data_IF_950240567856
#
_entry.id   IF_950240567856
#
_cell.length_a   1.000
_cell.length_b   1.000
_cell.length_c   1.000
_cell.angle_alpha   90.00
_cell.angle_beta   90.00
_cell.angle_gamma   90.00
#
_symmetry.space_group_name_H-M   'P 1'
#
loop_
_entity.id
_entity.type
_entity.pdbx_description
1 polymer ?
#
# COMPACT_ATOMS: atom_id res chain seq x y z
N UNK A 1 -5.75 -3.59 -21.37
CA UNK A 1 -6.31 -4.69 -20.36
C UNK A 1 -6.77 -3.60 -19.52
N UNK A 2 -5.96 -2.77 -18.87
CA UNK A 2 -6.05 -2.34 -17.33
C UNK A 2 -6.56 -1.14 -17.38
N UNK A 3 -6.96 0.01 -18.36
CA UNK A 3 -8.07 0.98 -18.85
C UNK A 3 -9.03 0.79 -18.33
N UNK A 4 -10.12 0.24 -18.71
CA UNK A 4 -10.60 -0.07 -18.07
C UNK A 4 -11.30 0.15 -16.71
N UNK A 5 -10.62 -0.30 -15.62
CA UNK A 5 -10.87 -0.73 -14.19
C UNK A 5 -9.97 0.29 -13.23
N UNK A 6 -8.91 0.89 -13.92
CA UNK A 6 -8.37 2.11 -13.01
C UNK A 6 -8.74 2.95 -12.49
N UNK A 7 -9.89 3.85 -12.03
CA UNK A 7 -10.70 4.62 -11.90
C UNK A 7 -11.18 4.51 -10.59
N UNK A 8 -11.34 3.04 -10.75
CA UNK A 8 -12.31 2.18 -9.40
C UNK A 8 -11.13 1.52 -8.61
N UNK A 9 -9.98 0.85 -8.92
CA UNK A 9 -9.56 -0.31 -8.27
C UNK A 9 -7.90 0.14 -8.72
N UNK A 10 -6.97 0.26 -7.22
CA UNK A 10 -5.86 -0.19 -7.26
C UNK A 10 -5.52 -1.28 -7.86
N UNK A 11 -5.23 -1.15 -9.38
CA UNK A 11 -4.21 -2.80 -9.40
C UNK A 11 -2.52 -3.02 -9.02
N UNK A 12 -2.60 -4.35 -8.53
CA UNK A 12 -1.49 -4.91 -8.00
C UNK A 12 -0.93 -5.01 -9.10
N UNK A 13 -0.98 -5.47 -10.22
CA UNK A 13 -0.34 -5.42 -11.66
C UNK A 13 -1.13 -5.15 -12.94
N UNK A 14 -0.06 -4.67 -13.78
CA UNK A 14 -0.91 -4.49 -15.57
C UNK A 14 -0.87 -3.41 -16.02
N UNK A 15 -0.02 -2.25 -15.17
CA UNK A 15 -0.25 -0.62 -16.17
C UNK A 15 1.19 -0.69 -16.61
N UNK A 16 1.94 -0.73 -15.75
CA UNK A 16 3.81 -0.70 -16.63
C UNK A 16 4.45 -1.97 -16.52
N UNK A 17 4.54 -2.30 -17.60
CA UNK A 17 5.40 -4.25 -18.16
C UNK A 17 6.97 -3.33 -17.54
N UNK A 18 7.67 -2.47 -17.50
CA UNK A 18 8.73 -2.63 -17.11
C UNK A 18 8.98 -2.43 -15.24
N UNK A 19 8.03 -1.61 -14.67
CA UNK A 19 7.49 -1.86 -13.06
C UNK A 19 7.52 -3.07 -13.19
N UNK A 20 6.43 -3.67 -13.83
CA UNK A 20 5.79 -4.91 -13.41
C UNK A 20 7.43 -6.32 -12.96
N UNK A 21 7.98 -6.29 -14.39
CA UNK A 21 9.08 -7.50 -14.55
C UNK A 21 9.95 -6.92 -13.61
N UNK A 22 10.18 -6.44 -13.36
CA UNK A 22 10.90 -5.72 -12.21
C UNK A 22 10.42 -6.12 -10.56
N UNK A 23 9.16 -5.59 -10.58
CA UNK A 23 8.50 -6.39 -8.69
C UNK A 23 7.86 -7.76 -8.94
N UNK A 24 7.47 -8.15 -9.94
CA UNK A 24 7.19 -9.52 -10.21
C UNK A 24 7.71 -10.50 -10.61
N UNK A 25 9.11 -10.59 -10.41
CA UNK A 25 9.77 -11.91 -11.51
C UNK A 25 9.27 -12.94 -11.38
N UNK A 26 8.69 -13.11 -10.65
CA UNK A 26 7.64 -14.65 -10.29
C UNK A 26 7.25 -15.41 -11.74
N UNK A 27 6.75 -14.16 -12.32
CA UNK A 27 5.56 -13.75 -13.21
C UNK A 27 6.69 -13.98 -14.94
N UNK A 28 7.65 -13.91 -14.64
CA UNK A 28 8.15 -14.08 -15.89
C UNK A 28 9.42 -14.86 -15.59
N UNK A 29 9.97 -15.73 -14.84
CA UNK A 29 11.18 -16.98 -14.44
C UNK A 29 10.46 -18.54 -14.47
N UNK A 30 9.40 -18.46 -15.14
CA UNK A 30 9.05 -19.77 -15.23
C UNK A 30 9.02 -20.87 -13.47
N UNK A 31 8.39 -19.93 -12.22
CA UNK A 31 8.31 -20.75 -11.46
C UNK A 31 7.00 -20.40 -11.09
N UNK A 32 6.17 -19.89 -11.65
CA UNK A 32 5.10 -19.61 -11.22
C UNK A 32 3.93 -20.78 -10.49
N UNK A 33 3.85 -21.47 -9.29
CA UNK A 33 2.98 -22.20 -9.05
C UNK A 33 1.43 -21.90 -8.15
N UNK A 34 0.77 -22.98 -7.17
CA UNK A 34 -0.65 -22.32 -6.60
C UNK A 34 0.07 -21.88 -5.27
N UNK A 35 1.29 -22.37 -4.98
CA UNK A 35 1.55 -21.61 -3.45
C UNK A 35 2.37 -20.36 -3.38
N UNK A 36 3.26 -20.41 -4.62
CA UNK A 36 3.87 -18.62 -4.62
C UNK A 36 2.95 -17.74 -5.13
N UNK A 37 2.05 -18.32 -5.82
CA UNK A 37 0.67 -17.26 -6.28
C UNK A 37 0.32 -16.89 -4.84
N UNK A 38 -0.50 -17.69 -4.10
CA UNK A 38 -1.02 -17.22 -3.14
C UNK A 38 0.23 -16.31 -2.02
N UNK A 39 1.03 -16.53 -2.16
CA UNK A 39 1.89 -15.88 -0.87
C UNK A 39 1.98 -14.72 -1.80
N UNK A 40 1.95 -14.27 -3.09
CA UNK A 40 2.31 -13.07 -3.75
C UNK A 40 0.74 -12.23 -3.21
N UNK A 41 -0.10 -12.94 -3.93
CA UNK A 41 -1.57 -12.29 -3.56
C UNK A 41 -1.88 -11.57 -1.91
N UNK A 42 -0.68 -12.60 -0.88
CA UNK A 42 -0.78 -11.91 0.24
C UNK A 42 -0.21 -10.90 0.54
N UNK A 43 0.99 -10.90 0.09
CA UNK A 43 2.46 -10.09 0.13
C UNK A 43 1.86 -8.73 -0.37
N UNK A 44 1.02 -8.55 -1.70
CA UNK A 44 0.62 -7.47 -2.10
C UNK A 44 -0.79 -6.60 -1.34
N UNK A 45 -1.48 -7.92 -0.91
CA UNK A 45 -2.58 -7.48 -0.39
C UNK A 45 -3.67 -7.72 -1.32
N UNK A 46 -3.66 -8.67 -2.37
CA UNK A 46 -4.77 -8.78 -3.87
C UNK A 46 -6.21 -9.24 -2.81
N UNK A 47 -6.96 -8.31 -3.34
CA UNK A 47 -8.64 -9.11 -2.70
C UNK A 47 -9.06 -9.59 -3.97
N UNK A 48 -9.06 -9.62 -5.30
CA UNK A 48 -9.44 -9.59 -6.59
C UNK A 48 -8.75 -9.68 -7.32
N UNK A 49 -9.08 -10.87 -8.17
CA UNK A 49 -8.09 -11.47 -9.46
C UNK A 49 -9.24 -11.11 -11.07
N UNK A 50 -8.85 -10.78 -11.60
CA UNK A 50 -9.16 -10.45 -13.16
C UNK A 50 -8.99 -11.20 -14.17
N UNK A 51 -9.77 -12.18 -14.57
CA UNK A 51 -9.38 -12.89 -15.39
C UNK A 51 -9.86 -12.62 -16.95
N UNK A 52 -8.92 -12.28 -18.25
CA UNK A 52 -9.75 -11.87 -19.61
C UNK A 52 -10.05 -13.25 -19.98
N UNK A 53 -11.02 -13.85 -20.58
CA UNK A 53 -11.30 -14.29 -21.61
C UNK A 53 -10.73 -15.04 -23.05
N UNK A 54 -10.02 -13.96 -23.23
CA UNK A 54 -8.94 -13.44 -24.70
C UNK A 54 -7.87 -13.82 -24.69
N UNK A 55 -6.94 -14.30 -25.19
CA UNK A 55 -5.62 -14.43 -25.12
C UNK A 55 -4.69 -13.80 -24.45
N UNK A 56 -4.28 -13.83 -23.57
CA UNK A 56 -3.61 -13.16 -22.43
C UNK A 56 -2.07 -12.61 -23.05
N UNK A 57 -1.70 -11.45 -22.78
CA UNK A 57 -0.19 -11.12 -23.27
C UNK A 57 0.67 -12.56 -22.74
N UNK A 58 1.77 -12.42 -23.59
CA UNK A 58 2.72 -13.67 -22.75
C UNK A 58 3.08 -13.56 -21.56
N UNK A 59 2.93 -12.79 -20.69
CA UNK A 59 3.43 -12.65 -19.91
C UNK A 59 2.62 -13.00 -18.49
N UNK A 60 1.18 -13.33 -19.11
CA UNK A 60 0.12 -13.80 -17.79
C UNK A 60 -0.97 -14.96 -18.71
N UNK A 61 -0.16 -15.58 -19.24
CA UNK A 61 -0.28 -17.12 -19.42
C UNK A 61 -0.48 -17.91 -18.65
N UNK A 62 0.70 -18.25 -17.70
CA UNK A 62 0.91 -19.19 -16.50
C UNK A 62 -0.08 -19.13 -15.71
N UNK A 63 -0.37 -17.58 -15.18
CA UNK A 63 -1.29 -17.28 -14.50
C UNK A 63 -2.82 -17.43 -14.70
N UNK A 64 -3.04 -16.68 -16.03
CA UNK A 64 -4.57 -17.38 -16.49
C UNK A 64 -4.32 -19.32 -16.66
N UNK A 65 -3.77 -19.65 -17.28
CA UNK A 65 -3.59 -21.38 -16.58
C UNK A 65 -3.81 -21.76 -15.05
N UNK A 66 -2.93 -20.86 -14.46
CA UNK A 66 -3.17 -21.27 -13.13
C UNK A 66 -4.66 -21.04 -12.05
N UNK A 67 -5.04 -19.58 -12.80
CA UNK A 67 -6.15 -19.17 -12.18
C UNK A 67 -7.53 -20.53 -12.94
N UNK A 68 -7.71 -21.01 -14.01
CA UNK A 68 -8.39 -21.49 -14.66
C UNK A 68 -8.47 -22.85 -14.04
N UNK A 69 -7.45 -23.60 -13.54
CA UNK A 69 -7.17 -25.24 -12.86
C UNK A 69 -8.15 -25.01 -11.60
N UNK A 70 -8.41 -23.79 -11.43
CA UNK A 70 -9.39 -23.15 -10.04
C UNK A 70 -8.34 -23.70 -8.73
N UNK A 71 -8.16 -22.67 -8.45
CA UNK A 71 -7.37 -22.52 -6.93
C UNK A 71 -8.21 -22.78 -5.81
N UNK A 72 -8.19 -23.37 -4.34
CA UNK A 72 -8.91 -23.40 -3.32
C UNK A 72 -9.08 -21.90 -2.40
N UNK A 73 -8.17 -20.77 -2.70
CA UNK A 73 -8.10 -19.66 -2.22
C UNK A 73 -8.80 -18.83 -2.98
N UNK A 74 -9.29 -18.99 -4.37
CA UNK A 74 -9.80 -18.19 -5.55
C UNK A 74 -11.47 -18.87 -5.58
N UNK A 75 -12.39 -17.95 -5.23
CA UNK A 75 -13.91 -17.87 -5.43
C UNK A 75 -13.92 -17.08 -6.64
N UNK A 76 -14.67 -17.77 -7.77
CA UNK A 76 -15.40 -17.17 -8.97
C UNK A 76 -16.85 -16.28 -8.75
N UNK A 77 -17.01 -14.88 -8.51
CA UNK A 77 -17.77 -14.41 -7.71
C UNK A 77 -18.96 -13.07 -9.09
N UNK A 78 -18.14 -13.65 -10.45
CA UNK A 78 -18.58 -12.84 -11.35
C UNK A 78 -17.94 -13.28 -12.66
N UNK A 79 -18.65 -13.39 -14.00
CA UNK A 79 -17.96 -13.69 -15.05
C UNK A 79 -19.27 -12.86 -16.42
N UNK A 80 -18.71 -12.44 -17.37
CA UNK A 80 -19.22 -12.58 -18.55
C UNK A 80 -18.61 -12.92 -19.79
N UNK A 81 -19.05 -12.75 -20.68
CA UNK A 81 -18.59 -13.35 -21.93
C UNK A 81 -16.63 -13.22 -22.40
N UNK A 82 -16.33 -11.49 -21.39
CA UNK A 82 -14.79 -11.13 -21.36
C UNK A 82 -14.31 -11.53 -20.71
N UNK A 83 -14.57 -11.32 -19.67
CA UNK A 83 -13.59 -11.39 -17.99
C UNK A 83 -14.27 -12.53 -17.16
N UNK A 84 -13.95 -12.93 -16.22
CA UNK A 84 -14.11 -13.70 -14.71
C UNK A 84 -13.24 -12.66 -13.61
N UNK A 85 -14.41 -12.52 -12.70
CA UNK A 85 -13.89 -11.86 -11.08
C UNK A 85 -13.54 -13.05 -10.45
N UNK A 86 -12.74 -13.39 -9.93
CA UNK A 86 -12.35 -14.00 -8.36
C UNK A 86 -12.19 -12.80 -7.54
N UNK A 87 -12.81 -13.67 -6.33
CA UNK A 87 -12.12 -13.01 -4.48
C UNK A 87 -11.34 -14.02 -3.92
N UNK A 88 -9.88 -13.48 -3.45
CA UNK A 88 -9.30 -14.14 -2.85
C UNK A 88 -10.11 -14.34 -1.61
N UNK A 89 -9.86 -15.51 -0.95
CA UNK A 89 -10.49 -15.82 0.54
C UNK A 89 -9.32 -15.77 1.65
N UNK A 90 -10.05 -15.18 2.57
CA UNK A 90 -8.85 -14.72 3.78
C UNK A 90 -7.51 -13.91 3.21
N UNK A 91 -8.06 -12.92 2.78
CA UNK A 91 -6.67 -11.67 2.07
C UNK A 91 -6.16 -11.46 3.33
N UNK A 92 -4.65 -10.98 3.16
CA UNK A 92 -4.26 -10.30 3.63
C UNK A 92 -4.38 -8.66 3.60
N UNK A 93 -5.28 -7.80 4.53
CA UNK A 93 -6.03 -6.74 4.17
C UNK A 93 -4.71 -5.59 4.10
N UNK A 94 -5.28 -4.88 3.06
CA UNK A 94 -4.50 -3.74 2.95
C UNK A 94 -3.62 -2.37 3.58
N UNK A 95 -4.58 -2.18 4.78
CA UNK A 95 -4.08 -1.99 5.98
C UNK A 95 -4.15 -2.61 7.23
N UNK A 96 -3.11 -3.06 8.09
CA UNK A 96 -3.41 -4.09 9.21
C UNK A 96 -4.48 -2.93 10.45
N UNK A 97 -4.98 -4.33 11.31
CA UNK A 97 -5.31 -3.57 12.40
C UNK A 97 -4.98 -2.89 13.26
N UNK A 98 -4.87 -1.90 13.56
CA UNK A 98 -6.57 -0.98 13.97
C UNK A 98 -7.24 -0.66 12.89
N UNK A 99 -6.61 -0.51 11.78
CA UNK A 99 -7.66 -0.01 10.76
C UNK A 99 -8.66 -0.92 9.66
N UNK A 100 -8.97 0.09 9.17
CA UNK A 100 -9.50 -0.63 7.81
C UNK A 100 -9.31 0.31 6.57
N UNK A 101 -9.66 0.23 5.16
CA UNK A 101 -9.06 0.67 3.86
C UNK A 101 -10.68 1.04 3.54
N UNK A 102 -11.28 2.36 3.81
CA UNK A 102 -12.31 3.11 3.30
C UNK A 102 -12.60 3.06 2.01
N UNK A 103 -11.45 3.45 1.02
CA UNK A 103 -11.24 4.01 -0.26
C UNK A 103 -9.94 3.62 -0.48
N UNK A 104 -9.54 2.91 -1.94
CA UNK A 104 -8.30 3.20 -2.47
C UNK A 104 -8.56 3.67 -3.93
N UNK A 105 -7.95 4.76 -4.29
CA UNK A 105 -8.68 5.53 -5.27
C UNK A 105 -6.89 5.72 -5.92
N UNK A 106 -7.27 6.30 -7.07
CA UNK A 106 -5.78 6.07 -8.22
C UNK A 106 -5.04 6.77 -7.59
N UNK A 107 -4.84 8.06 -6.35
CA UNK A 107 -4.53 9.09 -6.39
C UNK A 107 -4.10 9.40 -4.42
N UNK A 108 -5.40 8.83 -3.92
CA UNK A 108 -5.84 9.04 -2.88
C UNK A 108 -5.91 7.41 -1.48
N UNK A 109 -5.49 6.96 -0.91
CA UNK A 109 -6.27 5.93 -0.15
C UNK A 109 -6.31 7.16 1.12
N UNK A 110 -7.53 6.33 1.27
CA UNK A 110 -8.89 6.87 2.93
C UNK A 110 -8.34 5.51 3.73
N UNK A 111 -7.81 5.62 4.63
CA UNK A 111 -8.00 4.57 6.08
C UNK A 111 -8.94 5.10 7.11
N UNK A 112 -9.55 4.22 7.86
CA UNK A 112 -10.15 4.59 9.39
C UNK A 112 -9.36 4.29 10.46
N UNK A 113 -8.81 4.95 11.05
CA UNK A 113 -7.96 3.96 11.99
C UNK A 113 -9.11 4.21 13.38
N UNK A 114 -8.72 2.82 14.43
CA UNK A 114 -10.14 2.82 15.34
C UNK A 114 -9.10 2.92 16.40
N UNK A 115 -8.02 2.64 16.57
CA UNK A 115 -7.31 3.35 18.21
C UNK A 115 -5.81 3.73 17.67
N UNK A 116 -5.03 4.69 18.25
CA UNK A 116 -3.91 5.11 18.12
C UNK A 116 -2.74 3.55 18.00
N UNK A 117 -1.93 3.58 17.39
CA UNK A 117 -1.12 2.93 17.10
C UNK A 117 -0.43 2.95 15.66
N UNK A 118 0.53 2.27 15.77
CA UNK A 118 1.15 1.64 14.56
C UNK A 118 0.15 1.02 13.35
N UNK A 119 0.24 1.54 12.23
CA UNK A 119 -0.16 0.41 11.19
C UNK A 119 0.17 0.95 10.01
N UNK A 120 0.59 -0.68 9.46
CA UNK A 120 1.21 -1.42 8.32
C UNK A 120 0.39 -1.39 7.42
N UNK A 121 0.79 -0.76 6.24
CA UNK A 121 0.04 -0.02 4.55
C UNK A 121 0.49 -1.18 3.78
N UNK A 122 0.39 -2.02 3.21
CA UNK A 122 1.03 -2.31 2.01
C UNK A 122 0.92 -1.54 0.64
N UNK A 123 1.47 -0.56 0.84
CA UNK A 123 1.76 0.39 -0.44
C UNK A 123 3.49 0.50 -0.52
N UNK A 124 4.11 0.64 -1.23
CA UNK A 124 5.27 1.08 -1.21
C UNK A 124 5.84 2.62 -1.29
N UNK A 125 6.67 2.72 -0.11
CA UNK A 125 6.82 3.44 0.84
C UNK A 125 7.55 4.84 -0.59
N UNK A 126 7.26 6.07 -0.35
CA UNK A 126 7.71 6.84 -1.20
C UNK A 126 8.32 8.10 -0.62
N UNK A 127 9.53 9.08 -0.14
CA UNK A 127 9.02 10.17 0.27
C UNK A 127 8.43 11.42 -0.16
N UNK A 128 7.35 11.26 -1.21
CA UNK A 128 6.58 11.71 -1.12
C UNK A 128 5.05 11.75 -1.15
N UNK A 129 4.99 10.55 -0.29
CA UNK A 129 4.01 10.18 0.35
C UNK A 129 3.77 11.28 1.66
N UNK A 130 2.16 11.67 2.04
CA UNK A 130 2.03 12.55 2.39
C UNK A 130 0.33 12.37 3.22
N UNK A 131 0.16 12.72 4.43
CA UNK A 131 -0.76 12.29 5.07
C UNK A 131 -1.28 13.53 4.56
N UNK A 132 -2.83 13.62 4.06
CA UNK A 132 -3.33 14.94 3.22
C UNK A 132 -4.97 15.65 4.23
N UNK A 133 -4.95 16.40 4.01
CA UNK A 133 -6.61 16.63 4.94
C UNK A 133 -7.74 16.49 3.28
N UNK A 134 -8.60 17.54 3.87
CA UNK A 134 -9.86 16.27 2.94
C UNK A 134 -9.96 17.62 1.51
N UNK A 135 -9.08 18.48 1.24
CA UNK A 135 -8.87 19.38 0.21
C UNK A 135 -7.27 18.39 -0.39
N UNK A 136 -7.34 17.69 -0.13
CA UNK A 136 -5.88 17.30 -0.27
C UNK A 136 -4.45 17.60 -0.18
N UNK A 137 -4.29 18.60 0.90
CA UNK A 137 -3.36 19.61 0.97
C UNK A 137 -2.16 18.65 1.88
N UNK A 138 -1.01 18.68 1.93
CA UNK A 138 -0.61 17.91 3.31
C UNK A 138 -0.35 18.56 4.38
N UNK A 139 -0.85 17.57 5.52
CA UNK A 139 -0.85 18.10 6.80
C UNK A 139 0.37 18.51 7.39
N UNK A 140 -0.12 19.29 8.58
CA UNK A 140 1.70 19.63 9.15
C UNK A 140 2.04 18.07 9.43
N UNK A 141 3.22 18.28 9.86
CA UNK A 141 4.70 17.37 10.13
C UNK A 141 4.24 17.20 11.26
N UNK A 142 4.79 16.57 12.16
CA UNK A 142 4.92 16.56 13.58
C UNK A 142 6.16 17.21 13.83
N UNK A 143 5.89 18.09 14.77
CA UNK A 143 6.75 19.75 15.03
C UNK A 143 7.24 19.56 16.81
N UNK A 144 8.47 19.78 16.44
CA UNK A 144 9.44 19.74 17.56
C UNK A 144 8.78 20.41 18.66
N UNK A 145 8.61 20.04 20.20
CA UNK A 145 7.77 20.99 21.44
C UNK A 145 8.88 22.32 21.62
N UNK A 146 8.08 23.13 22.31
CA UNK A 146 8.77 24.24 22.59
C UNK A 146 10.13 24.07 23.54
N UNK A 147 9.55 23.24 24.62
CA UNK A 147 10.58 22.68 25.61
C UNK A 147 11.65 21.81 25.29
N UNK A 148 11.43 21.06 23.95
CA UNK A 148 12.90 20.20 23.27
C UNK A 148 13.59 21.23 22.58
N UNK A 149 13.06 22.51 21.86
CA UNK A 149 14.05 23.89 21.07
C UNK A 149 14.64 24.03 22.51
N UNK A 150 14.80 24.28 23.62
CA UNK A 150 15.09 25.14 24.32
C UNK A 150 16.02 24.19 25.41
N UNK A 151 16.11 22.90 25.23
CA UNK A 151 17.30 21.39 25.49
C UNK A 151 17.75 21.69 24.51
N UNK A 152 17.10 21.85 23.18
CA UNK A 152 18.66 21.57 22.38
C UNK A 152 19.22 22.55 21.82
N UNK A 153 18.70 23.77 22.31
CA UNK A 153 19.73 25.06 22.24
C UNK A 153 20.89 24.86 23.43
N UNK A 154 20.54 24.35 24.49
CA UNK A 154 21.11 24.54 25.04
C UNK A 154 22.36 22.98 25.16
N UNK A 155 22.01 21.99 24.38
CA UNK A 155 22.82 20.47 24.11
C UNK A 155 22.02 19.81 23.20
N UNK A 156 22.50 19.94 21.92
CA UNK A 156 22.10 19.13 20.58
C UNK A 156 22.22 18.05 21.07
N UNK A 157 22.72 17.19 21.72
CA UNK A 157 23.17 15.66 22.15
C UNK A 157 21.88 15.29 22.57
N UNK A 158 20.93 16.09 23.18
CA UNK A 158 19.27 15.38 23.48
C UNK A 158 18.59 15.04 22.78
N UNK A 159 18.25 13.89 23.02
CA UNK A 159 17.01 13.40 22.17
C UNK A 159 15.49 14.37 22.24
N UNK A 160 15.21 14.63 20.69
CA UNK A 160 14.38 15.82 20.62
C UNK A 160 12.89 15.46 20.99
N UNK A 161 11.77 16.13 21.32
CA UNK A 161 10.45 15.72 21.37
C UNK A 161 9.45 16.63 20.83
N UNK A 162 8.91 15.57 20.07
CA UNK A 162 8.08 15.81 18.74
C UNK A 162 6.48 15.75 19.38
N UNK A 163 5.68 16.50 19.22
CA UNK A 163 4.12 16.95 19.25
C UNK A 163 3.66 16.63 17.74
N UNK A 164 3.00 14.58 17.44
CA UNK A 164 2.79 14.32 16.27
C UNK A 164 0.91 14.44 16.34
N UNK A 165 0.27 15.85 16.26
CA UNK A 165 -1.41 16.08 16.15
C UNK A 165 -1.72 15.06 14.81
N UNK A 166 -1.10 14.70 13.71
CA UNK A 166 -2.14 14.63 12.44
C UNK A 166 -1.45 13.44 12.40
N UNK A 167 -0.02 12.82 12.79
CA UNK A 167 -0.10 11.36 12.17
C UNK A 167 1.19 11.74 11.23
N UNK A 168 2.45 10.17 11.02
CA UNK A 168 3.16 10.52 10.18
C UNK A 168 3.58 9.30 9.56
N UNK A 169 4.38 8.98 8.56
CA UNK A 169 4.53 8.43 7.64
C UNK A 169 6.06 7.57 7.97
N UNK A 170 6.34 5.74 8.06
CA UNK A 170 7.04 5.58 8.03
C UNK A 170 7.59 4.88 7.00
N UNK A 171 9.02 4.43 6.35
CA UNK A 171 9.61 3.18 5.95
C UNK A 171 9.81 2.28 6.92
N UNK A 172 8.73 1.02 6.39
CA UNK A 172 9.51 0.42 7.13
C UNK A 172 10.35 -0.48 6.67
N UNK A 173 11.47 -1.46 7.53
CA UNK A 173 12.66 -1.61 7.51
C UNK A 173 12.16 -2.89 5.75
N UNK A 174 13.28 -3.46 4.95
CA UNK A 174 13.13 -4.21 4.22
C UNK A 174 12.72 -5.37 4.38
N UNK A 175 11.54 -5.84 3.86
CA UNK A 175 11.27 -7.46 4.03
C UNK A 175 12.21 -8.02 3.54
N UNK A 176 11.53 -9.52 3.95
CA UNK A 176 12.51 -10.68 2.82
C UNK A 176 12.30 -10.27 1.36
N UNK A 177 11.49 -10.34 1.08
CA UNK A 177 11.33 -10.27 -0.13
C UNK A 177 11.88 -8.54 -1.15
N UNK A 178 12.40 -7.35 0.11
CA UNK A 178 13.01 -6.24 -0.52
C UNK A 178 12.07 -5.46 -0.86
N UNK A 179 11.00 -5.85 0.13
CA UNK A 179 9.61 -4.78 0.38
C UNK A 179 9.98 -3.55 1.02
N UNK A 180 9.66 -2.22 0.50
CA UNK A 180 9.81 -0.93 1.61
C UNK A 180 8.28 -0.77 1.59
N UNK A 181 7.77 -1.05 2.37
CA UNK A 181 6.39 -0.63 2.95
C UNK A 181 6.23 0.39 4.02
N UNK A 182 4.93 1.14 3.62
CA UNK A 182 4.71 2.24 4.10
C UNK A 182 3.71 1.93 5.75
N UNK A 183 4.57 2.55 7.16
CA UNK A 183 4.08 2.51 8.05
C UNK A 183 3.42 3.90 8.58
N UNK A 184 2.39 3.92 9.17
CA UNK A 184 0.81 4.81 9.51
C UNK A 184 1.34 5.13 11.01
N UNK A 185 2.18 6.21 11.73
CA UNK A 185 2.04 6.14 13.00
C UNK A 185 0.73 7.37 13.58
N UNK A 186 -0.45 6.53 13.79
CA UNK A 186 -1.00 7.37 14.05
C UNK A 186 -1.76 7.40 15.34
N UNK A 187 -1.28 9.35 15.89
CA UNK A 187 -1.82 9.45 17.63
C UNK A 187 -3.10 9.33 17.88
N UNK A 188 -4.16 9.01 17.03
CA UNK A 188 -5.33 8.72 17.42
C UNK A 188 -6.73 8.31 16.62
N UNK A 189 -7.49 7.80 17.20
CA UNK A 189 -8.66 7.25 15.83
C UNK A 189 -9.18 8.33 15.14
N UNK A 190 -9.47 7.88 13.67
CA UNK A 190 -10.16 9.15 13.33
C UNK A 190 -9.48 8.33 11.67
N UNK A 191 -10.30 9.34 10.82
CA UNK A 191 -9.79 8.76 9.19
C UNK A 191 -8.22 9.62 8.93
N UNK A 192 -7.50 8.74 7.98
CA UNK A 192 -6.60 9.37 7.86
C UNK A 192 -6.11 9.16 5.68
N UNK A 193 -6.18 10.06 5.78
CA UNK A 193 -5.76 10.04 4.31
C UNK A 193 -4.22 10.14 3.55
N UNK A 194 -3.80 9.24 2.75
CA UNK A 194 -2.78 9.31 2.56
C UNK A 194 -2.51 9.49 0.74
N UNK A 195 -1.73 10.34 0.53
CA UNK A 195 -1.54 10.56 -1.46
C UNK A 195 -0.38 11.06 -1.25
N UNK A 196 0.13 11.30 -2.41
CA UNK A 196 1.52 11.87 -3.19
C UNK A 196 0.93 13.22 -3.93
N UNK A 197 0.39 14.31 -3.02
CA UNK A 197 0.51 15.43 -3.80
C UNK A 197 1.77 16.13 -4.44
N UNK A 198 1.21 17.46 -5.48
CA UNK A 198 2.62 17.28 -6.24
C UNK A 198 3.03 19.12 -5.38
N UNK A 199 4.70 18.47 -4.82
CA UNK A 199 5.02 19.41 -3.88
C UNK A 199 6.53 19.48 -3.89
N UNK A 200 7.28 20.25 -3.02
CA UNK A 200 8.69 20.63 -3.22
C UNK A 200 9.13 19.61 -2.44
N UNK A 201 8.91 20.02 -1.17
CA UNK A 201 9.13 18.97 0.30
C UNK A 201 8.61 17.95 0.41
N UNK A 202 9.55 16.92 1.07
CA UNK A 202 8.98 15.66 1.06
C UNK A 202 7.60 15.61 1.82
N UNK A 203 7.20 14.50 1.83
CA UNK A 203 5.67 14.57 2.35
C UNK A 203 5.54 14.73 3.85
N UNK A 204 4.87 13.68 4.55
CA UNK A 204 4.75 13.80 6.00
C UNK A 204 5.80 12.57 6.80
N UNK A 205 6.85 12.43 6.74
CA UNK A 205 7.33 11.43 7.40
C UNK A 205 7.95 11.30 8.81
N UNK A 206 8.10 10.59 9.15
CA UNK A 206 8.09 10.72 11.13
C UNK A 206 9.53 11.08 11.10
N UNK A 207 9.77 12.22 12.55
CA UNK A 207 11.06 12.01 12.71
C UNK A 207 11.68 10.98 13.42
N UNK A 208 12.82 10.83 13.44
CA UNK A 208 13.50 9.43 13.74
C UNK A 208 13.32 9.20 15.29
N UNK A 209 13.09 10.14 16.34
CA UNK A 209 12.78 9.97 17.35
C UNK A 209 11.19 9.16 17.75
N UNK A 210 10.43 9.60 16.26
CA UNK A 210 9.08 8.85 16.40
C UNK A 210 9.04 7.30 15.35
N UNK A 211 10.18 7.43 14.73
CA UNK A 211 10.47 6.22 13.73
C UNK A 211 10.89 4.96 15.02
#
# INVERSE_FOLDING_TARGET
ESSALAPYVNLARGWNRQADMKRNPLFYDDTLDPVNYREWLDRWAVHYVVLPKDRPDNGAVQEAELVEQGQPYLREIWGDANWKLFRVLDPVPLADPPATVERAGADELTITVKSAGRVLIRIPYTRWLALVDEDGKSVERPQETAESKERSEADETVPKTYLNTHGCLNKVEEGPYGDEWTELLAPRPGVYRLAAPYQLQPGTPCPEELS
#
